data_IF_840976814141
#
_entry.id   IF_840976814141
#
_cell.length_a   1.000
_cell.length_b   1.000
_cell.length_c   1.000
_cell.angle_alpha   90.00
_cell.angle_beta   90.00
_cell.angle_gamma   90.00
#
_symmetry.space_group_name_H-M   'P 1'
#
loop_
_entity.id
_entity.type
_entity.pdbx_description
1 polymer ?
#
# COMPACT_ATOMS: atom_id res chain seq x y z
N UNK A 1 -7.42 19.42 -18.08
CA UNK A 1 -7.18 17.72 -18.13
C UNK A 1 -6.82 16.66 -18.23
N UNK A 2 -5.47 17.05 -18.87
CA UNK A 2 -4.29 16.42 -18.89
C UNK A 2 -3.29 16.41 -17.99
N UNK A 3 -3.16 17.69 -17.27
CA UNK A 3 -2.36 18.10 -16.24
C UNK A 3 -2.36 17.13 -14.98
N UNK A 4 -3.90 16.92 -14.35
CA UNK A 4 -4.50 16.47 -13.80
C UNK A 4 -3.95 14.85 -13.17
N UNK A 5 -4.34 14.21 -14.47
CA UNK A 5 -4.56 13.14 -14.96
C UNK A 5 -2.90 12.52 -14.54
N UNK A 6 -2.33 13.03 -15.31
CA UNK A 6 -0.58 12.71 -15.10
C UNK A 6 0.07 13.14 -13.39
N UNK A 7 -0.06 14.33 -13.10
CA UNK A 7 -0.40 14.38 -11.44
C UNK A 7 -0.63 12.93 -11.16
N UNK A 8 -1.51 12.43 -11.15
CA UNK A 8 -2.47 11.69 -10.26
C UNK A 8 -1.78 10.30 -10.29
N UNK A 9 -1.23 10.20 -11.66
CA UNK A 9 -0.37 8.26 -12.17
C UNK A 9 0.80 8.63 -11.67
N UNK A 10 1.48 9.74 -11.40
CA UNK A 10 2.54 10.00 -10.32
C UNK A 10 2.65 9.62 -8.81
N UNK A 11 1.68 10.07 -8.71
CA UNK A 11 1.53 9.60 -6.71
C UNK A 11 1.17 8.82 -6.53
N UNK A 12 0.38 7.82 -7.86
CA UNK A 12 -0.34 6.39 -7.49
C UNK A 12 1.01 5.46 -7.84
N UNK A 13 2.02 5.88 -8.89
CA UNK A 13 3.68 5.08 -9.01
C UNK A 13 4.34 5.39 -7.67
N UNK A 14 4.44 6.73 -7.23
CA UNK A 14 5.23 6.61 -5.86
C UNK A 14 4.41 5.82 -4.98
N UNK A 15 3.28 5.95 -4.88
CA UNK A 15 2.60 5.29 -3.96
C UNK A 15 3.02 3.64 -3.32
N UNK A 16 2.64 3.07 -4.93
CA UNK A 16 3.54 2.01 -5.08
C UNK A 16 4.57 1.42 -5.23
N UNK A 17 5.39 1.99 -5.75
CA UNK A 17 6.88 2.27 -5.11
C UNK A 17 6.98 1.77 -3.97
N UNK A 18 6.70 2.94 -2.87
CA UNK A 18 6.65 3.03 -1.74
C UNK A 18 6.19 2.12 -0.83
N UNK A 19 5.22 1.02 -1.26
CA UNK A 19 4.38 0.58 -0.50
C UNK A 19 5.81 -1.22 -1.16
N UNK A 20 5.67 -1.51 -1.89
CA UNK A 20 6.71 -2.24 -2.73
C UNK A 20 7.93 -2.27 -1.75
N UNK A 21 8.66 -1.23 -1.61
CA UNK A 21 9.92 -0.75 -0.87
C UNK A 21 9.82 -1.35 0.51
N UNK A 22 8.51 -0.74 1.64
CA UNK A 22 8.30 -1.22 2.32
C UNK A 22 7.92 -2.82 2.79
N UNK A 23 7.40 -3.11 2.21
CA UNK A 23 7.16 -4.76 2.25
C UNK A 23 7.87 -5.37 1.90
N UNK A 24 9.30 -5.31 1.19
CA UNK A 24 10.31 -5.70 0.79
C UNK A 24 11.27 -5.58 2.20
N UNK A 25 11.76 -4.14 2.47
CA UNK A 25 12.46 -3.98 3.43
C UNK A 25 12.29 -4.55 4.64
N UNK A 26 10.87 -4.52 4.98
CA UNK A 26 10.31 -5.73 6.22
C UNK A 26 10.71 -6.69 6.24
N UNK A 27 10.41 -7.60 5.36
CA UNK A 27 10.66 -9.14 4.92
C UNK A 27 12.30 -9.10 4.97
N UNK A 28 13.15 -8.33 4.99
CA UNK A 28 14.61 -8.68 4.73
C UNK A 28 15.26 -7.95 6.47
N UNK A 29 14.69 -7.46 6.97
CA UNK A 29 14.80 -7.07 8.83
C UNK A 29 14.13 -7.23 9.18
N UNK A 30 13.21 -8.31 9.07
CA UNK A 30 12.41 -8.81 10.23
C UNK A 30 11.32 -7.75 10.68
N UNK A 31 10.61 -6.49 10.08
CA UNK A 31 9.67 -5.74 10.56
C UNK A 31 8.65 -5.87 10.87
N UNK A 32 8.16 -5.70 12.10
CA UNK A 32 6.46 -5.78 12.17
C UNK A 32 5.66 -5.40 11.05
N UNK A 33 4.53 -5.97 10.93
CA UNK A 33 3.33 -5.72 10.23
C UNK A 33 2.83 -4.35 10.27
N UNK A 34 3.00 -4.02 11.87
CA UNK A 34 2.44 -2.37 12.45
C UNK A 34 3.04 -1.47 11.38
N UNK A 35 4.66 -1.38 11.06
CA UNK A 35 5.32 -0.39 10.76
C UNK A 35 4.55 -0.25 9.32
N UNK A 36 4.70 -1.41 8.40
CA UNK A 36 3.93 -0.80 7.17
C UNK A 36 2.11 -0.47 6.91
N UNK A 37 1.71 -1.32 8.20
CA UNK A 37 -0.05 -0.76 8.22
C UNK A 37 0.11 0.82 8.78
N UNK A 38 0.91 1.06 9.36
CA UNK A 38 1.01 2.99 10.10
C UNK A 38 1.21 3.89 7.91
N UNK A 39 2.56 2.98 7.45
CA UNK A 39 2.30 3.52 5.87
C UNK A 39 1.70 3.08 5.09
N UNK A 40 0.90 2.19 5.16
CA UNK A 40 -0.55 1.92 4.32
C UNK A 40 -1.47 3.11 4.15
N UNK A 41 -2.07 3.53 5.97
CA UNK A 41 -3.06 4.12 6.31
C UNK A 41 -2.60 5.55 5.74
N UNK A 42 -1.18 6.32 5.86
CA UNK A 42 -1.54 7.43 4.64
C UNK A 42 -0.94 7.42 3.68
N UNK A 43 -0.31 6.19 2.94
CA UNK A 43 -0.66 5.93 1.56
C UNK A 43 -1.72 5.98 1.23
N UNK A 44 -2.80 5.51 1.52
CA UNK A 44 -4.35 4.77 1.18
C UNK A 44 -5.26 6.64 1.50
N UNK A 45 -4.86 7.82 2.42
CA UNK A 45 -5.28 8.61 2.53
C UNK A 45 -4.56 9.45 1.57
N UNK A 46 -3.14 9.59 0.66
CA UNK A 46 -2.56 10.25 0.10
C UNK A 46 -3.43 10.05 -1.54
N UNK A 47 -3.41 8.64 -1.90
CA UNK A 47 -4.22 8.07 -2.70
C UNK A 47 -5.50 8.38 -3.02
N UNK A 48 -6.61 9.29 -2.19
CA UNK A 48 -7.97 8.82 -2.10
C UNK A 48 -7.92 10.74 -2.27
N UNK A 49 -7.05 11.07 -1.65
CA UNK A 49 -7.46 12.71 -2.03
C UNK A 49 -6.80 13.10 -3.07
N UNK A 50 -5.82 12.28 -3.97
CA UNK A 50 -5.49 12.64 -5.56
C UNK A 50 -6.73 12.08 -6.26
N UNK A 51 -7.71 11.42 -5.53
CA UNK A 51 -8.73 10.91 -6.42
C UNK A 51 -8.27 9.42 -7.61
N UNK A 52 -6.99 8.95 -6.87
CA UNK A 52 -6.67 8.05 -6.98
C UNK A 52 -7.25 6.02 -6.72
N UNK A 53 -7.20 5.36 -7.73
CA UNK A 53 -7.50 3.78 -7.71
C UNK A 53 -6.57 3.22 -6.18
N UNK A 54 -6.82 3.32 -4.87
CA UNK A 54 -6.18 2.14 -3.96
C UNK A 54 -6.50 1.03 -4.40
N UNK A 55 -7.39 0.40 -4.44
CA UNK A 55 -7.62 -1.07 -4.71
C UNK A 55 -6.93 -1.37 -5.79
N UNK A 56 -6.90 -0.70 -7.04
CA UNK A 56 -6.01 -1.32 -7.83
C UNK A 56 -4.69 -0.85 -7.81
N UNK A 57 -3.91 -0.28 -6.74
CA UNK A 57 -2.60 -0.35 -6.36
C UNK A 57 -2.49 -1.29 -5.58
N UNK A 58 -3.19 -1.41 -4.99
CA UNK A 58 -2.97 -2.92 -3.67
C UNK A 58 -2.59 -4.19 -4.81
N UNK A 59 -3.67 -4.12 -5.86
CA UNK A 59 -3.31 -5.37 -6.76
C UNK A 59 -2.33 -5.72 -7.45
N UNK A 60 -1.95 -4.14 -8.14
CA UNK A 60 -0.52 -4.18 -8.77
C UNK A 60 0.30 -4.19 -7.43
N UNK A 61 0.52 -3.85 -6.22
CA UNK A 61 1.53 -4.52 -5.46
C UNK A 61 1.75 -6.15 -4.91
N UNK A 62 0.44 -6.59 -4.92
CA UNK A 62 0.20 -8.01 -5.48
C UNK A 62 1.02 -8.29 -5.98
N UNK A 63 0.95 -8.03 -7.37
CA UNK A 63 1.66 -8.55 -8.35
C UNK A 63 2.83 -8.51 -8.17
N UNK A 64 3.57 -7.44 -8.12
CA UNK A 64 4.97 -7.35 -7.72
C UNK A 64 5.45 -7.40 -6.78
N UNK A 65 4.84 -8.50 -5.69
CA UNK A 65 5.38 -8.97 -4.47
C UNK A 65 4.94 -10.50 -4.62
N UNK A 66 5.99 -11.06 -4.14
CA UNK A 66 6.13 -12.77 -3.67
C UNK A 66 4.92 -13.02 -2.66
N UNK A 67 4.83 -14.26 -2.67
CA UNK A 67 3.69 -15.03 -2.06
C UNK A 67 4.12 -14.53 -0.17
N UNK A 68 5.30 -14.83 0.12
CA UNK A 68 6.02 -14.55 1.29
C UNK A 68 6.13 -13.18 1.54
N UNK A 69 6.08 -11.73 0.77
CA UNK A 69 5.69 -10.48 1.01
C UNK A 69 4.33 -9.86 0.88
N UNK A 70 3.53 -11.18 -0.26
CA UNK A 70 1.85 -10.67 -0.42
C UNK A 70 1.64 -10.89 1.22
N UNK A 71 1.68 -12.46 1.53
CA UNK A 71 1.27 -12.34 3.28
C UNK A 71 1.51 -11.62 4.30
N UNK A 72 2.80 -10.71 4.28
CA UNK A 72 3.14 -9.90 5.21
C UNK A 72 2.01 -8.50 4.21
N UNK A 73 2.09 -8.27 3.66
CA UNK A 73 1.15 -7.13 3.00
C UNK A 73 -0.47 -7.50 3.06
N UNK A 74 -0.54 -8.44 3.30
CA UNK A 74 -2.23 -9.08 3.80
C UNK A 74 -2.41 -9.01 5.47
N UNK A 75 -0.97 -9.27 6.15
CA UNK A 75 -0.79 -8.88 7.78
C UNK A 75 -1.08 -7.82 7.91
N UNK A 76 -0.35 -6.53 7.53
CA UNK A 76 -0.43 -5.19 7.37
C UNK A 76 -1.89 -4.33 7.06
N UNK A 77 -2.37 -5.01 6.08
CA UNK A 77 -3.55 -4.58 6.06
C UNK A 77 -4.85 -4.98 7.03
N UNK A 78 -4.68 -6.20 7.40
CA UNK A 78 -5.75 -6.45 8.47
C UNK A 78 -5.82 -5.44 9.57
N UNK A 79 -4.22 -5.49 10.42
CA UNK A 79 -3.85 -4.59 11.45
C UNK A 79 -4.74 -3.03 10.86
N UNK A 80 -4.21 -2.29 9.84
CA UNK A 80 -4.78 -0.94 9.44
C UNK A 80 -6.75 -1.01 9.44
N UNK A 81 -6.80 -2.08 9.54
CA UNK A 81 -8.58 -2.64 9.35
C UNK A 81 -9.19 -2.26 10.57
N UNK A 82 -7.92 -2.49 11.19
CA UNK A 82 -8.59 -2.87 12.73
C UNK A 82 -9.60 -4.02 13.35
N UNK A 83 -9.46 -4.54 14.52
CA UNK A 83 -10.25 -5.57 15.53
C UNK A 83 -12.30 -5.12 14.78
N UNK A 84 -12.17 -4.44 14.03
CA UNK A 84 -13.91 -3.56 13.52
C UNK A 84 -14.46 -4.07 12.42
N UNK A 85 -13.42 -4.50 11.34
CA UNK A 85 -14.12 -5.05 9.58
C UNK A 85 -14.66 -6.54 9.96
N UNK A 86 -15.54 -6.75 10.66
CA UNK A 86 -16.42 -7.89 11.08
C UNK A 86 -17.68 -7.56 12.06
N UNK A 87 -18.80 -6.82 11.16
CA UNK A 87 -19.97 -5.99 11.98
C UNK A 87 -20.82 -6.44 11.01
#
# INVERSE_FOLDING_TARGET
MGLDVLFIRDVEAMILAGVVLAVRGAQHQGYDPQFIAGALSQAEHTCIAAKGDWQGLLDQARVMLGADQQGLLDAALKIRAGPGATK
#
